data_IF_010123613226
#
_entry.id   IF_010123613226
#
_cell.length_a   1.000
_cell.length_b   1.000
_cell.length_c   1.000
_cell.angle_alpha   90.00
_cell.angle_beta   90.00
_cell.angle_gamma   90.00
#
_symmetry.space_group_name_H-M   'P 1'
#
loop_
_entity.id
_entity.type
_entity.pdbx_description
1 polymer ?
#
# COMPACT_ATOMS: atom_id res chain seq x y z
N UNK A 1 3.61 -0.38 -9.45
CA UNK A 1 4.04 1.06 -8.49
C UNK A 1 5.79 1.16 -8.82
N UNK A 2 5.85 2.20 -9.04
CA UNK A 2 7.37 2.64 -9.53
C UNK A 2 7.97 2.69 -8.28
N UNK A 3 9.54 3.22 -8.32
CA UNK A 3 10.25 3.88 -7.54
C UNK A 3 9.92 5.52 -6.75
N UNK A 4 9.37 5.93 -7.73
CA UNK A 4 9.49 7.47 -7.39
C UNK A 4 7.55 8.06 -5.97
N UNK A 5 7.01 6.84 -6.90
CA UNK A 5 5.67 6.41 -6.19
C UNK A 5 6.41 6.40 -4.31
N UNK A 6 7.10 5.18 -4.33
CA UNK A 6 7.42 4.47 -3.04
C UNK A 6 8.28 5.56 -2.54
N UNK A 7 8.96 6.63 -2.86
CA UNK A 7 9.88 7.55 -2.20
C UNK A 7 8.79 8.60 -1.88
N UNK A 8 7.65 9.27 -2.91
CA UNK A 8 6.66 10.00 -2.49
C UNK A 8 5.76 9.72 -1.40
N UNK A 9 5.68 8.02 -1.03
CA UNK A 9 5.03 7.73 0.24
C UNK A 9 5.77 7.81 1.35
N UNK A 10 6.97 7.43 1.22
CA UNK A 10 8.06 7.51 2.27
C UNK A 10 8.17 8.61 2.57
N UNK A 11 8.40 9.67 1.96
CA UNK A 11 8.81 10.96 2.19
C UNK A 11 7.42 12.09 3.16
N UNK A 12 6.42 11.30 2.78
CA UNK A 12 4.91 12.13 3.14
C UNK A 12 4.62 11.77 4.79
N UNK A 13 5.12 10.33 4.83
CA UNK A 13 4.68 9.42 6.36
C UNK A 13 6.08 9.96 6.77
N UNK A 14 7.01 10.72 6.76
CA UNK A 14 8.00 10.75 7.59
C UNK A 14 7.65 11.74 8.94
N UNK A 15 6.73 11.58 9.79
CA UNK A 15 7.25 12.31 10.99
C UNK A 15 8.79 11.91 11.61
N UNK A 16 9.56 13.24 11.47
CA UNK A 16 11.11 12.91 11.59
C UNK A 16 11.25 12.26 13.24
N UNK A 17 12.27 11.19 12.55
CA UNK A 17 13.25 10.21 13.21
C UNK A 17 13.68 9.45 11.88
N UNK A 18 15.16 9.80 11.68
CA UNK A 18 15.72 8.57 11.65
C UNK A 18 15.79 7.29 10.25
N UNK A 19 16.13 7.44 8.85
CA UNK A 19 16.52 6.60 7.63
C UNK A 19 15.78 5.50 7.78
N UNK A 20 14.66 5.69 7.11
CA UNK A 20 13.34 4.63 6.95
C UNK A 20 14.30 3.40 6.20
N UNK A 21 14.35 2.10 7.43
CA UNK A 21 14.92 0.75 7.07
C UNK A 21 13.21 0.15 6.90
N UNK A 22 12.55 0.51 5.81
CA UNK A 22 11.52 -0.03 5.04
C UNK A 22 11.99 -1.27 4.32
N UNK A 23 13.24 -1.81 4.38
CA UNK A 23 13.95 -2.59 3.49
C UNK A 23 13.25 -4.16 4.02
N UNK A 24 12.46 -4.79 2.66
CA UNK A 24 12.12 -6.33 3.04
C UNK A 24 10.75 -6.35 4.04
N UNK A 25 10.26 -5.42 4.19
CA UNK A 25 8.80 -5.54 5.63
C UNK A 25 7.99 -5.57 3.82
N UNK A 26 7.18 -6.41 4.33
CA UNK A 26 6.06 -7.30 3.78
C UNK A 26 4.88 -7.17 4.23
N UNK A 27 4.05 -6.11 3.88
CA UNK A 27 2.29 -6.69 4.29
C UNK A 27 1.49 -6.73 3.43
N UNK A 28 0.52 -7.46 4.01
CA UNK A 28 -0.39 -8.14 3.74
C UNK A 28 -1.92 -7.06 4.12
N UNK A 29 -2.64 -6.71 2.74
CA UNK A 29 -3.73 -5.66 3.25
C UNK A 29 -5.16 -5.72 2.43
N UNK A 30 -5.99 -5.93 2.99
CA UNK A 30 -7.44 -6.17 2.67
C UNK A 30 -7.95 -4.89 2.51
N UNK A 31 -8.84 -4.89 1.10
CA UNK A 31 -9.76 -3.98 0.92
C UNK A 31 -10.79 -3.73 0.42
N UNK A 32 -11.47 -2.99 0.17
CA UNK A 32 -12.79 -2.90 -0.45
C UNK A 32 -12.45 -2.31 -1.70
N UNK A 33 -12.79 -2.15 -3.02
CA UNK A 33 -12.60 -1.62 -4.43
C UNK A 33 -13.87 -0.81 -4.62
N UNK A 34 -13.86 0.69 -4.43
CA UNK A 34 -14.52 1.90 -4.86
C UNK A 34 -15.23 1.81 -6.39
N UNK A 35 -15.97 2.43 -6.67
CA UNK A 35 -16.54 2.54 -7.76
C UNK A 35 -15.64 2.73 -9.04
N UNK A 36 -14.38 3.68 -8.85
CA UNK A 36 -13.16 4.07 -9.60
C UNK A 36 -12.41 2.93 -9.57
N UNK A 37 -12.32 1.85 -8.91
CA UNK A 37 -11.45 0.67 -9.10
C UNK A 37 -10.26 1.42 -8.00
N UNK A 38 -10.49 2.12 -7.20
CA UNK A 38 -9.69 2.43 -6.01
C UNK A 38 -9.78 1.36 -4.32
N UNK A 39 -8.63 1.49 -3.73
CA UNK A 39 -8.96 0.92 -2.63
C UNK A 39 -10.00 1.90 -1.43
N UNK A 40 -11.25 1.39 -1.15
CA UNK A 40 -11.32 1.85 0.20
C UNK A 40 -11.80 1.08 1.12
N UNK A 41 -11.47 1.59 2.33
CA UNK A 41 -11.48 0.99 3.79
C UNK A 41 -10.61 -0.23 3.68
N UNK A 42 -8.83 0.17 3.61
CA UNK A 42 -7.61 -1.24 3.36
C UNK A 42 -7.42 -1.38 4.87
N UNK A 43 -7.10 -2.49 5.15
CA UNK A 43 -6.69 -3.32 6.86
C UNK A 43 -5.59 -4.08 6.67
N UNK A 44 -4.62 -3.99 7.44
CA UNK A 44 -3.62 -5.02 7.55
C UNK A 44 -4.06 -6.06 8.12
N UNK A 45 -3.92 -7.16 7.55
CA UNK A 45 -4.01 -8.31 8.06
C UNK A 45 -2.72 -9.16 8.59
N UNK A 46 -1.62 -8.84 8.76
CA UNK A 46 -0.54 -9.29 9.22
C UNK A 46 0.24 -8.24 9.68
N UNK A 47 -0.42 -7.65 11.34
CA UNK A 47 0.45 -6.33 12.28
C UNK A 47 1.36 -7.15 12.57
N UNK A 48 2.39 -6.85 11.67
CA UNK A 48 3.96 -6.78 12.36
C UNK A 48 4.68 -6.03 13.06
N UNK A 49 5.16 -5.39 14.10
CA UNK A 49 5.87 -3.99 14.10
C UNK A 49 6.49 -3.03 13.57
N UNK A 50 7.04 -3.50 12.07
CA UNK A 50 7.61 -3.13 10.97
C UNK A 50 5.99 -2.50 10.29
N UNK A 51 5.07 -3.53 10.17
CA UNK A 51 3.53 -2.84 9.43
C UNK A 51 3.04 -1.61 10.19
N UNK A 52 3.29 -1.60 11.82
CA UNK A 52 2.18 -0.63 12.40
C UNK A 52 3.35 1.05 12.46
N UNK A 53 4.97 0.77 12.49
CA UNK A 53 5.76 2.09 12.35
C UNK A 53 5.60 2.67 11.25
N UNK A 54 5.14 1.75 10.06
CA UNK A 54 5.19 2.32 8.89
C UNK A 54 4.03 2.45 7.90
N UNK A 55 2.49 2.30 8.85
CA UNK A 55 1.16 2.28 8.46
C UNK A 55 0.90 3.21 7.53
N UNK A 56 1.56 4.38 7.68
CA UNK A 56 0.80 5.60 6.69
C UNK A 56 2.00 5.41 5.31
N UNK A 57 2.78 5.24 5.36
CA UNK A 57 3.26 4.89 4.18
C UNK A 57 3.09 3.13 3.29
N UNK A 58 2.72 2.27 4.08
CA UNK A 58 1.29 1.48 3.52
C UNK A 58 0.40 1.39 2.76
N UNK A 59 -0.57 2.52 3.73
CA UNK A 59 -1.65 3.27 3.15
C UNK A 59 -1.89 3.86 2.19
N UNK A 60 -0.49 4.91 2.03
CA UNK A 60 -0.24 5.95 0.48
C UNK A 60 0.38 4.64 -0.25
N UNK A 61 1.07 3.86 0.11
CA UNK A 61 1.73 2.82 -1.41
C UNK A 61 0.11 2.12 -2.00
N UNK A 62 -1.16 1.86 -0.87
CA UNK A 62 -1.88 0.85 -1.74
C UNK A 62 -3.04 2.39 -1.52
N UNK A 63 -3.16 3.56 -1.39
CA UNK A 63 -4.07 4.67 -2.43
C UNK A 63 -3.56 4.53 -3.68
N UNK A 64 -2.31 4.14 -4.23
CA UNK A 64 -2.08 4.13 -5.59
C UNK A 64 -2.35 3.07 -6.27
N UNK A 65 -2.86 1.93 -5.60
CA UNK A 65 -3.30 0.61 -6.66
C UNK A 65 -4.64 0.92 -7.24
N UNK A 66 -5.37 0.16 -7.88
CA UNK A 66 -6.59 0.42 -9.08
C UNK A 66 -6.98 -1.15 -9.14
N UNK A 67 -8.03 -1.46 -8.86
CA UNK A 67 -8.47 -2.92 -9.41
C UNK A 67 -9.78 -2.76 -10.47
N UNK A 68 -9.19 -3.26 -11.66
CA UNK A 68 -9.95 -3.12 -13.10
C UNK A 68 -10.13 -4.75 -13.15
N UNK A 69 -11.20 -5.34 -13.72
CA UNK A 69 -11.88 -6.49 -14.80
C UNK A 69 -10.76 -6.66 -15.58
N UNK A 70 -10.95 -7.57 -16.46
CA UNK A 70 -10.14 -7.83 -18.08
C UNK A 70 -11.15 -6.95 -19.23
N UNK A 71 -12.20 -6.69 -18.66
CA UNK A 71 -12.58 -5.65 -19.65
C UNK A 71 -12.89 -4.86 -19.77
N UNK A 72 -11.93 -3.82 -18.25
CA UNK A 72 -12.00 -2.72 -18.06
C UNK A 72 -12.74 -2.00 -17.01
N UNK A 73 -13.75 -2.80 -16.66
CA UNK A 73 -14.76 -2.20 -15.61
C UNK A 73 -14.07 -1.93 -13.96
N UNK A 74 -14.73 -1.55 -13.61
CA UNK A 74 -14.02 -1.39 -12.13
C UNK A 74 -14.15 -2.86 -11.38
N UNK A 75 -13.56 -3.38 -10.48
CA UNK A 75 -13.97 -4.40 -9.67
C UNK A 75 -14.88 -4.21 -8.43
N UNK A 76 -15.53 -3.44 -8.15
CA UNK A 76 -16.66 -2.18 -7.23
C UNK A 76 -16.89 -3.38 -6.35
N UNK A 77 -17.33 -2.89 -4.86
CA UNK A 77 -17.68 -3.44 -3.97
C UNK A 77 -16.94 -5.18 -3.62
N UNK A 78 -15.76 -5.44 -4.36
CA UNK A 78 -15.24 -6.77 -4.28
C UNK A 78 -14.11 -6.35 -3.12
N UNK A 79 -13.43 -7.45 -2.22
CA UNK A 79 -12.55 -7.67 -1.13
C UNK A 79 -11.97 -7.99 -1.99
N UNK A 80 -10.48 -7.33 -1.96
CA UNK A 80 -9.30 -7.62 -2.64
C UNK A 80 -8.18 -8.19 -1.51
N UNK A 81 -7.30 -8.89 -1.76
CA UNK A 81 -5.99 -9.11 -0.78
C UNK A 81 -5.10 -8.78 -1.61
N UNK A 82 -4.04 -7.90 -1.00
CA UNK A 82 -2.57 -7.56 -1.71
C UNK A 82 -1.87 -8.29 -1.17
N UNK A 83 -0.42 -8.16 -1.71
CA UNK A 83 0.74 -8.31 -1.07
C UNK A 83 1.55 -6.82 -1.31
N UNK A 84 1.70 -5.58 -0.62
CA UNK A 84 2.97 -4.78 -0.63
C UNK A 84 4.10 -5.14 -0.03
N UNK A 85 5.58 -4.80 -1.01
CA UNK A 85 6.84 -5.39 -0.73
C UNK A 85 7.41 -4.04 -0.83
N UNK A 86 7.93 -3.52 -0.31
CA UNK A 86 9.13 -2.39 -0.47
C UNK A 86 10.32 -3.11 -0.55
N UNK A 87 10.55 -3.32 -2.09
CA UNK A 87 12.01 -3.29 -1.76
C UNK A 87 12.89 -2.42 -2.25
N UNK A 88 14.32 -2.36 -1.96
CA UNK A 88 15.36 -1.16 -2.24
C UNK A 88 16.33 -1.93 -3.26
N UNK A 89 16.35 -1.16 -4.48
CA UNK A 89 17.47 -0.97 -4.79
C UNK A 89 18.37 0.20 -4.90
N UNK A 90 19.60 -0.30 -4.57
CA UNK A 90 20.78 0.35 -4.53
C UNK A 90 20.72 1.70 -5.94
#
# INVERSE_FOLDING_TARGET
>A
MNQREVQRCSRSGQTADASLRLYGATVLLECVVGADGSPERCEVLNPTPAAQRHEAVFQCMASHLRWIHADGTSAEGRTVRTTLRVQGTW
#
